data_IF_049966131828
#
_entry.id   IF_049966131828
#
_cell.length_a   1.000
_cell.length_b   1.000
_cell.length_c   1.000
_cell.angle_alpha   90.00
_cell.angle_beta   90.00
_cell.angle_gamma   90.00
#
_symmetry.space_group_name_H-M   'P 1'
#
loop_
_entity.id
_entity.type
_entity.pdbx_description
1 polymer ?
#
# COMPACT_ATOMS: atom_id res chain seq x y z
N UNK A 1 -90.48 5.91 10.98
CA UNK A 1 -90.07 6.92 9.85
C UNK A 1 -88.26 6.76 9.95
N UNK A 2 -87.62 6.71 8.89
CA UNK A 2 -86.14 6.47 8.14
C UNK A 2 -85.29 5.45 9.42
N UNK A 3 -85.23 4.13 8.81
CA UNK A 3 -84.09 4.11 7.78
C UNK A 3 -82.83 4.38 7.72
N UNK A 4 -81.57 3.53 7.82
CA UNK A 4 -80.42 3.60 7.67
C UNK A 4 -79.58 2.14 7.91
N UNK A 5 -79.87 1.04 7.22
CA UNK A 5 -78.81 0.73 6.07
C UNK A 5 -76.80 1.34 6.62
N UNK A 6 -76.37 0.15 6.62
CA UNK A 6 -74.53 0.42 6.06
C UNK A 6 -74.37 -1.20 7.05
N UNK A 7 -73.75 -1.89 5.93
CA UNK A 7 -73.01 -2.44 5.23
C UNK A 7 -71.66 -3.41 5.37
N UNK A 8 -71.73 -4.78 5.78
CA UNK A 8 -70.75 -5.84 6.01
C UNK A 8 -69.77 -4.96 5.01
N UNK A 9 -68.42 -5.01 5.85
CA UNK A 9 -66.91 -5.01 4.78
C UNK A 9 -65.97 -5.36 5.87
N UNK A 10 -65.95 -6.84 6.32
CA UNK A 10 -64.39 -7.25 6.76
C UNK A 10 -63.40 -7.39 5.29
N UNK A 11 -62.60 -6.13 5.77
CA UNK A 11 -61.47 -6.04 5.03
C UNK A 11 -60.23 -6.65 6.21
N UNK A 12 -59.80 -7.69 5.98
CA UNK A 12 -58.40 -8.50 6.14
C UNK A 12 -57.74 -7.79 5.28
N UNK A 13 -56.62 -6.67 6.30
CA UNK A 13 -55.16 -6.16 6.13
C UNK A 13 -54.47 -7.53 5.88
N UNK A 14 -54.30 -8.14 4.73
CA UNK A 14 -53.36 -9.11 4.77
C UNK A 14 -51.83 -8.05 4.32
N UNK A 15 -51.31 -7.51 5.21
CA UNK A 15 -49.96 -7.24 5.20
C UNK A 15 -48.85 -8.18 4.46
N UNK A 16 -49.02 -7.94 3.48
CA UNK A 16 -48.41 -8.33 2.55
C UNK A 16 -46.34 -8.15 2.21
N UNK A 17 -46.02 -9.18 2.78
CA UNK A 17 -44.41 -9.23 3.04
C UNK A 17 -43.81 -8.83 1.78
N UNK A 18 -43.23 -7.35 2.00
CA UNK A 18 -43.02 -7.15 0.72
C UNK A 18 -41.37 -7.33 0.91
N UNK A 19 -41.48 -8.88 0.12
CA UNK A 19 -40.10 -9.15 -0.30
C UNK A 19 -39.09 -8.46 -1.13
N UNK A 20 -37.99 -7.84 -0.63
CA UNK A 20 -37.01 -6.99 -1.87
C UNK A 20 -36.34 -8.24 -2.82
N UNK A 21 -37.10 -8.05 -3.46
CA UNK A 21 -36.16 -8.83 -4.71
C UNK A 21 -35.04 -8.07 -5.26
N UNK A 22 -33.91 -8.22 -4.18
CA UNK A 22 -32.97 -7.54 -5.08
C UNK A 22 -32.30 -8.51 -5.93
N UNK A 23 -32.73 -8.15 -7.85
CA UNK A 23 -31.58 -8.20 -8.01
C UNK A 23 -30.68 -8.41 -8.33
N UNK A 24 -29.96 -9.60 -7.83
CA UNK A 24 -28.29 -10.12 -8.01
C UNK A 24 -28.19 -10.01 -9.36
N UNK A 25 -27.45 -8.43 -9.51
CA UNK A 25 -26.77 -8.42 -10.89
C UNK A 25 -25.76 -9.37 -10.92
N UNK A 26 -25.85 -10.27 -12.47
CA UNK A 26 -24.73 -11.66 -12.63
C UNK A 26 -23.70 -10.93 -12.06
N UNK A 27 -22.77 -11.13 -11.64
CA UNK A 27 -20.98 -11.05 -11.61
C UNK A 27 -21.23 -12.01 -12.52
N UNK A 28 -21.31 -11.91 -14.03
CA UNK A 28 -20.79 -11.89 -15.42
C UNK A 28 -19.28 -11.22 -15.11
N UNK A 29 -18.80 -12.09 -14.75
CA UNK A 29 -17.03 -11.78 -14.98
C UNK A 29 -16.64 -10.83 -15.72
N UNK A 30 -16.97 -9.19 -15.13
CA UNK A 30 -15.91 -8.36 -16.08
C UNK A 30 -14.81 -8.88 -16.34
N UNK A 31 -13.91 -9.62 -17.07
CA UNK A 31 -13.20 -10.26 -18.08
C UNK A 31 -12.21 -9.07 -17.74
N UNK A 32 -11.43 -9.08 -16.51
CA UNK A 32 -10.32 -8.30 -16.43
C UNK A 32 -9.12 -8.17 -17.02
N UNK A 33 -9.40 -8.38 -18.72
CA UNK A 33 -8.56 -7.51 -19.98
C UNK A 33 -7.94 -6.18 -19.30
N UNK A 34 -7.18 -6.44 -18.20
CA UNK A 34 -6.15 -5.23 -17.11
C UNK A 34 -5.32 -5.64 -18.06
N UNK A 35 -4.72 -4.77 -18.94
CA UNK A 35 -3.49 -4.55 -19.75
C UNK A 35 -2.33 -4.89 -19.47
N UNK A 36 -2.02 -6.39 -19.53
CA UNK A 36 -0.72 -7.02 -18.85
C UNK A 36 0.40 -5.71 -19.52
N UNK A 37 0.98 -5.36 -18.40
CA UNK A 37 1.77 -4.09 -18.56
C UNK A 37 3.33 -5.09 -18.78
N UNK A 38 3.54 -4.56 -19.58
CA UNK A 38 4.47 -5.27 -20.71
C UNK A 38 6.15 -5.64 -19.91
N UNK A 39 6.03 -4.39 -18.56
CA UNK A 39 7.15 -4.66 -17.93
C UNK A 39 7.41 -6.11 -17.64
N UNK A 40 8.71 -6.77 -17.95
CA UNK A 40 8.78 -8.04 -17.99
C UNK A 40 9.98 -8.20 -16.84
N UNK A 41 10.41 -7.19 -16.30
CA UNK A 41 11.32 -7.55 -15.67
C UNK A 41 11.95 -6.33 -14.97
N UNK A 42 11.95 -6.34 -13.70
CA UNK A 42 12.18 -4.94 -12.84
C UNK A 42 13.63 -5.14 -12.21
N UNK A 43 14.36 -4.73 -11.94
CA UNK A 43 15.73 -4.24 -11.43
C UNK A 43 15.92 -3.62 -10.43
N UNK A 44 16.04 -3.83 -8.96
CA UNK A 44 16.57 -2.78 -7.63
C UNK A 44 17.80 -2.46 -7.71
N UNK A 45 18.07 -1.17 -7.98
CA UNK A 45 19.79 -0.93 -7.51
C UNK A 45 19.39 0.33 -6.27
N UNK A 46 20.52 -0.22 -5.28
CA UNK A 46 20.50 0.98 -4.36
C UNK A 46 22.04 1.42 -4.58
N UNK A 47 22.00 2.58 -4.38
CA UNK A 47 23.22 3.53 -4.15
C UNK A 47 23.48 4.38 -2.60
N UNK A 48 24.48 4.16 -2.72
CA UNK A 48 25.42 4.50 -0.72
C UNK A 48 25.70 5.88 -0.93
N UNK A 49 25.37 6.89 -0.20
CA UNK A 49 26.37 7.86 -0.15
C UNK A 49 26.45 8.41 1.45
N UNK A 50 27.78 8.42 1.54
CA UNK A 50 28.11 8.77 3.16
C UNK A 50 29.17 10.07 3.13
N UNK A 51 28.43 10.75 4.10
CA UNK A 51 29.00 12.05 4.32
C UNK A 51 29.12 12.60 5.70
N UNK A 52 30.57 13.05 6.74
CA UNK A 52 30.25 12.83 7.40
C UNK A 52 30.10 14.78 8.49
N UNK A 53 28.76 14.08 9.06
CA UNK A 53 28.19 15.20 10.39
C UNK A 53 29.26 16.12 10.37
N UNK A 54 28.80 17.53 10.50
CA UNK A 54 29.36 18.57 11.18
C UNK A 54 28.63 19.42 12.17
N UNK A 55 29.19 19.45 13.39
CA UNK A 55 28.62 20.82 14.20
C UNK A 55 29.53 21.98 13.84
N UNK A 56 29.14 22.84 13.28
CA UNK A 56 29.60 24.22 13.12
C UNK A 56 30.51 23.78 12.04
N UNK A 57 32.03 23.99 13.04
CA UNK A 57 32.96 23.50 11.85
C UNK A 57 33.49 22.07 12.56
N UNK A 58 33.43 21.24 12.97
CA UNK A 58 33.97 20.46 14.06
C UNK A 58 33.16 18.94 13.44
N UNK A 59 33.96 18.51 13.02
CA UNK A 59 33.59 16.58 12.66
C UNK A 59 32.99 15.73 13.78
N UNK A 60 31.81 15.55 13.15
CA UNK A 60 31.33 14.33 14.55
C UNK A 60 31.70 13.16 14.03
N UNK A 61 31.46 12.09 15.13
CA UNK A 61 32.00 10.74 14.88
C UNK A 61 31.36 10.12 14.02
N UNK A 62 29.77 10.22 14.46
CA UNK A 62 28.98 9.76 13.31
C UNK A 62 28.70 10.53 11.86
N UNK A 63 28.49 9.21 10.92
CA UNK A 63 28.66 9.86 9.22
C UNK A 63 27.16 9.49 9.44
N UNK A 64 27.11 10.47 8.18
CA UNK A 64 25.30 10.66 7.40
C UNK A 64 25.62 9.95 6.66
N UNK A 65 24.68 8.65 6.61
CA UNK A 65 24.62 7.31 5.35
C UNK A 65 23.23 7.74 4.42
N UNK A 66 23.23 7.59 3.19
CA UNK A 66 22.11 8.09 2.41
C UNK A 66 22.43 6.73 1.53
N UNK A 67 21.11 5.98 2.01
CA UNK A 67 20.36 4.77 0.85
C UNK A 67 19.39 5.61 -0.29
N UNK A 68 19.83 5.47 -1.73
CA UNK A 68 19.28 5.84 -2.63
C UNK A 68 18.71 4.58 -3.26
N UNK A 69 17.22 3.73 -3.06
CA UNK A 69 16.90 2.81 -3.58
C UNK A 69 15.98 3.33 -4.87
N UNK A 70 16.47 2.90 -6.11
CA UNK A 70 15.80 3.12 -7.69
C UNK A 70 15.08 1.68 -8.32
N UNK A 71 13.86 1.64 -8.65
CA UNK A 71 13.72 0.53 -9.44
C UNK A 71 13.37 1.14 -11.17
N UNK A 72 14.62 0.26 -11.38
CA UNK A 72 14.65 0.26 -13.25
C UNK A 72 14.50 -0.72 -14.12
N UNK A 73 13.68 -0.18 -15.42
CA UNK A 73 13.15 -0.96 -16.25
C UNK A 73 14.36 -1.71 -16.90
N UNK A 74 13.77 -2.57 -18.08
CA UNK A 74 15.23 -3.05 -18.95
C UNK A 74 15.80 -1.85 -19.72
N UNK A 75 14.95 -0.90 -20.24
CA UNK A 75 15.53 0.45 -21.07
C UNK A 75 16.22 1.31 -19.94
N UNK A 76 16.86 0.63 -18.79
CA UNK A 76 17.51 2.11 -17.48
C UNK A 76 16.57 2.56 -17.26
N UNK A 77 15.51 3.28 -17.73
CA UNK A 77 14.46 4.17 -17.05
C UNK A 77 14.07 3.88 -15.66
N UNK A 78 14.44 5.13 -14.70
CA UNK A 78 13.78 4.82 -13.53
C UNK A 78 12.62 4.91 -12.67
N UNK A 79 11.73 4.30 -12.72
CA UNK A 79 10.18 3.68 -12.62
C UNK A 79 10.12 4.56 -10.69
N UNK A 80 10.56 4.11 -10.08
CA UNK A 80 10.39 4.36 -8.59
C UNK A 80 12.19 4.52 -7.65
N UNK A 81 11.69 5.94 -6.92
CA UNK A 81 12.90 6.46 -6.44
C UNK A 81 12.52 6.82 -4.72
N UNK A 82 13.12 5.80 -3.68
CA UNK A 82 13.18 6.56 -2.45
C UNK A 82 14.58 6.01 -1.87
N UNK A 83 14.64 6.70 -0.85
CA UNK A 83 15.72 7.39 0.09
C UNK A 83 15.95 7.09 1.47
N UNK A 84 16.71 6.31 2.05
CA UNK A 84 16.83 6.15 3.28
C UNK A 84 17.77 7.11 4.22
N UNK A 85 18.08 7.55 5.29
CA UNK A 85 18.84 8.08 6.25
C UNK A 85 19.24 7.08 7.23
N UNK A 86 20.44 6.88 6.83
CA UNK A 86 20.89 6.87 8.27
C UNK A 86 21.92 7.26 9.11
N UNK A 87 22.30 7.35 10.32
CA UNK A 87 23.20 7.76 11.25
C UNK A 87 24.19 6.52 11.98
N UNK A 88 25.51 6.52 11.78
CA UNK A 88 25.97 5.61 12.14
C UNK A 88 27.64 5.85 12.69
N UNK A 89 27.50 5.61 13.87
CA UNK A 89 28.93 5.34 14.19
C UNK A 89 29.99 4.60 13.39
N UNK A 90 31.27 4.06 14.22
CA UNK A 90 32.43 3.10 13.43
C UNK A 90 31.44 1.54 13.40
N UNK A 91 30.32 1.38 14.51
CA UNK A 91 30.32 0.12 14.58
C UNK A 91 28.84 -0.34 14.83
N UNK A 92 28.06 1.11 14.84
CA UNK A 92 26.47 0.75 15.13
C UNK A 92 26.08 2.19 13.96
N UNK A 93 24.49 1.77 12.95
CA UNK A 93 23.67 2.67 12.92
C UNK A 93 22.42 2.46 13.03
N UNK A 94 22.08 3.90 13.14
CA UNK A 94 20.76 3.72 13.32
C UNK A 94 19.94 4.71 12.32
N UNK A 95 19.07 4.23 11.81
CA UNK A 95 17.86 4.72 11.16
C UNK A 95 16.99 5.66 11.35
N UNK A 96 17.76 7.20 11.00
CA UNK A 96 16.54 8.42 10.82
C UNK A 96 15.43 8.27 10.09
N UNK A 97 15.59 7.91 8.84
CA UNK A 97 14.27 7.60 8.10
C UNK A 97 14.79 5.97 7.53
N UNK A 98 13.79 5.45 7.44
CA UNK A 98 13.83 4.06 7.23
C UNK A 98 12.63 3.90 5.74
N UNK A 99 13.27 3.83 4.22
CA UNK A 99 12.52 4.32 3.43
C UNK A 99 13.15 3.25 2.50
N UNK A 100 12.93 2.03 1.98
CA UNK A 100 13.26 0.40 1.19
C UNK A 100 12.50 0.01 0.60
N UNK A 101 12.49 -0.09 -0.50
CA UNK A 101 12.18 -0.86 -1.89
C UNK A 101 12.97 -2.54 -1.72
N UNK A 102 11.40 -3.44 -1.85
CA UNK A 102 12.01 -4.49 -1.85
C UNK A 102 10.82 -5.27 -2.87
N UNK A 103 11.58 -5.91 -3.66
CA UNK A 103 10.72 -6.78 -4.83
C UNK A 103 10.70 -7.62 -4.25
N UNK A 104 9.13 -8.49 -4.43
CA UNK A 104 8.63 -9.62 -3.84
C UNK A 104 7.52 -10.14 -4.81
N UNK A 105 7.83 -11.07 -5.10
CA UNK A 105 7.19 -11.87 -6.96
C UNK A 105 6.73 -11.23 -7.73
N UNK A 106 5.75 -10.59 -7.77
CA UNK A 106 5.28 -9.56 -8.76
C UNK A 106 4.77 -8.24 -8.48
N UNK A 107 5.64 -8.34 -6.90
CA UNK A 107 4.99 -6.88 -6.30
C UNK A 107 6.24 -5.86 -5.61
N UNK A 108 5.68 -4.76 -5.78
CA UNK A 108 7.23 -4.12 -5.05
C UNK A 108 6.15 -3.33 -4.21
N UNK A 109 6.96 -3.57 -3.14
CA UNK A 109 6.93 -2.88 -1.72
C UNK A 109 7.92 -2.18 -1.26
N UNK A 110 7.51 -0.98 -0.91
CA UNK A 110 7.71 0.53 -0.40
C UNK A 110 7.44 0.67 1.07
N UNK A 111 8.47 -0.31 1.67
CA UNK A 111 8.58 0.24 3.70
C UNK A 111 8.32 1.92 3.33
N UNK A 112 7.44 2.16 4.53
CA UNK A 112 7.26 3.54 5.15
C UNK A 112 7.86 4.00 6.06
N UNK A 113 8.81 5.02 5.98
CA UNK A 113 9.37 5.74 7.57
C UNK A 113 7.50 6.63 8.30
N UNK A 114 7.93 5.69 9.20
CA UNK A 114 6.79 6.19 10.35
C UNK A 114 7.93 6.57 11.68
N UNK A 115 7.46 7.93 12.59
CA UNK A 115 8.61 8.00 13.75
C UNK A 115 7.91 6.86 14.68
N UNK A 116 6.72 5.90 14.41
CA UNK A 116 6.09 5.03 15.74
C UNK A 116 6.43 3.96 14.68
N UNK A 117 7.73 2.71 15.16
CA UNK A 117 8.20 1.81 14.14
C UNK A 117 6.65 0.74 13.89
N UNK A 118 6.03 0.33 14.94
CA UNK A 118 4.68 -0.31 15.34
C UNK A 118 3.88 0.29 14.24
N UNK A 119 3.56 1.19 13.72
CA UNK A 119 2.37 1.71 12.81
C UNK A 119 3.27 2.18 11.25
N UNK A 120 4.29 1.28 11.28
CA UNK A 120 5.00 1.32 10.00
C UNK A 120 4.01 0.62 8.79
N UNK A 121 3.77 1.12 7.88
CA UNK A 121 3.33 0.29 6.75
C UNK A 121 4.34 -0.02 5.28
N UNK A 122 3.77 -0.96 4.69
CA UNK A 122 4.40 -1.28 3.35
C UNK A 122 3.43 -0.71 2.41
N UNK A 123 3.58 -0.15 1.26
CA UNK A 123 2.66 -0.32 0.69
C UNK A 123 2.89 -1.14 -0.58
N UNK A 124 2.12 -1.96 -1.45
CA UNK A 124 1.98 -2.64 -2.16
C UNK A 124 1.76 -2.13 -3.52
N UNK A 125 2.75 -2.06 -4.96
CA UNK A 125 1.89 -1.59 -6.20
C UNK A 125 2.50 -3.07 -7.05
N UNK A 126 1.96 -2.84 -8.33
CA UNK A 126 2.16 -3.99 -9.42
C UNK A 126 3.58 -3.26 -9.85
N UNK A 127 4.35 -3.95 -10.73
CA UNK A 127 5.11 -3.32 -11.43
C UNK A 127 4.85 -2.18 -12.93
N UNK A 128 3.97 -1.68 -12.61
CA UNK A 128 3.36 -0.37 -13.37
C UNK A 128 2.86 0.82 -12.45
N UNK A 129 3.05 0.52 -11.19
CA UNK A 129 3.30 1.70 -10.15
C UNK A 129 1.48 1.67 -9.97
N UNK A 130 0.85 0.31 -10.12
CA UNK A 130 -0.18 0.88 -9.48
C UNK A 130 -0.30 0.51 -8.14
N UNK A 131 -1.23 1.20 -7.27
CA UNK A 131 -1.11 0.77 -5.92
C UNK A 131 -2.16 -0.55 -5.76
N UNK A 132 -1.73 -1.32 -5.26
CA UNK A 132 -2.70 -2.66 -4.86
C UNK A 132 -3.18 -2.55 -3.57
N UNK A 133 -2.22 -2.15 -2.44
CA UNK A 133 -3.49 -2.04 -1.13
C UNK A 133 -1.91 -1.84 0.17
N UNK A 134 -1.99 -1.48 1.07
CA UNK A 134 -1.35 -1.53 2.23
C UNK A 134 -1.26 -2.28 3.23
N UNK A 135 -0.18 -3.26 3.66
CA UNK A 135 -0.07 -3.99 4.72
C UNK A 135 0.64 -3.22 6.01
N UNK A 136 0.34 -3.94 7.37
CA UNK A 136 0.99 -3.36 8.44
C UNK A 136 2.14 -3.84 8.29
N UNK A 137 3.09 -3.11 8.87
CA UNK A 137 4.66 -3.67 9.24
C UNK A 137 4.83 -4.37 10.34
N UNK A 138 4.89 -5.69 9.98
CA UNK A 138 5.42 -7.06 11.23
C UNK A 138 6.16 -7.11 11.35
N UNK A 139 6.62 -7.85 12.35
CA UNK A 139 8.16 -8.31 12.18
C UNK A 139 8.14 -9.42 11.33
N UNK A 140 7.95 -10.24 11.09
CA UNK A 140 7.69 -11.85 10.08
C UNK A 140 7.97 -11.54 8.80
N UNK A 141 7.38 -9.91 8.39
CA UNK A 141 7.96 -9.49 7.26
C UNK A 141 9.52 -9.35 6.92
N UNK A 142 10.62 -9.81 7.99
CA UNK A 142 11.57 -9.40 7.73
C UNK A 142 12.42 -10.70 7.55
N UNK A 143 12.27 -11.92 7.76
CA UNK A 143 12.75 -13.21 7.29
C UNK A 143 12.96 -13.93 6.32
N UNK A 144 12.50 -13.53 5.06
CA UNK A 144 12.82 -13.65 3.41
C UNK A 144 14.05 -12.87 3.63
N UNK A 145 15.10 -13.07 4.16
CA UNK A 145 16.79 -12.64 3.98
C UNK A 145 17.64 -13.79 3.31
#
# INVERSE_FOLDING_TARGET
>A
MRTTFIAFLVFSLFSLSLSSMNKSKSIKDTIQNGRKCSVEKLIVKTERFEKDRKFLFWKLPHKKITLIDRIINTDGKVILKKSSILICSSDACDYRRFCRIKIVGNEIWIFQYNKDPEKGVIKRYDFCKKYLSTKIWDKESLIDD
#
